data_IF_215082452814
#
_entry.id   IF_215082452814
#
_cell.length_a   1.000
_cell.length_b   1.000
_cell.length_c   1.000
_cell.angle_alpha   90.00
_cell.angle_beta   90.00
_cell.angle_gamma   90.00
#
_symmetry.space_group_name_H-M   'P 1'
#
loop_
_entity.id
_entity.type
_entity.pdbx_description
1 polymer ?
#
# COMPACT_ATOMS: atom_id res chain seq x y z
N UNK A 1 50.54 7.71 -15.50
CA UNK A 1 49.16 8.46 -15.12
C UNK A 1 48.18 8.15 -16.39
N UNK A 2 48.87 7.83 -17.90
CA UNK A 2 47.80 7.61 -18.74
C UNK A 2 47.75 5.91 -18.91
N UNK A 3 48.27 5.13 -18.48
CA UNK A 3 47.75 3.75 -18.36
C UNK A 3 47.00 2.96 -17.16
N UNK A 4 47.20 4.08 -15.95
CA UNK A 4 46.24 4.02 -15.11
C UNK A 4 44.76 4.25 -15.53
N UNK A 5 44.54 5.50 -16.39
CA UNK A 5 43.17 6.20 -16.73
C UNK A 5 42.41 5.17 -17.84
N UNK A 6 43.85 4.38 -18.39
CA UNK A 6 43.12 3.20 -19.49
C UNK A 6 42.19 2.06 -19.00
N UNK A 7 42.59 1.68 -17.47
CA UNK A 7 42.71 0.85 -17.18
C UNK A 7 40.90 0.80 -16.36
N UNK A 8 41.14 2.30 -15.78
CA UNK A 8 39.86 2.99 -15.20
C UNK A 8 38.51 3.17 -16.43
N UNK A 9 38.73 3.19 -17.77
CA UNK A 9 38.44 3.21 -18.55
C UNK A 9 37.26 1.97 -19.36
N UNK A 10 38.94 0.78 -19.02
CA UNK A 10 38.05 -1.03 -19.25
C UNK A 10 37.36 -1.55 -18.36
N UNK A 11 37.49 -0.90 -16.58
CA UNK A 11 36.83 -1.28 -15.96
C UNK A 11 35.30 -0.80 -16.12
N UNK A 12 35.18 0.34 -16.62
CA UNK A 12 33.83 0.81 -16.95
C UNK A 12 33.35 0.84 -18.19
N UNK A 13 33.92 -0.01 -18.74
CA UNK A 13 33.30 -0.74 -20.32
C UNK A 13 32.46 -1.90 -19.53
N UNK A 14 33.09 -2.53 -19.11
CA UNK A 14 32.39 -3.88 -18.14
C UNK A 14 30.94 -4.01 -17.56
N UNK A 15 30.90 -2.73 -16.81
CA UNK A 15 29.45 -2.32 -15.96
C UNK A 15 28.33 -2.23 -17.10
N UNK A 16 28.54 -1.98 -18.03
CA UNK A 16 27.37 -1.00 -18.97
C UNK A 16 27.27 -2.20 -20.07
N UNK A 17 27.44 -3.35 -20.07
CA UNK A 17 26.55 -4.45 -20.78
C UNK A 17 26.53 -5.54 -19.67
N UNK A 18 26.61 -5.51 -18.14
CA UNK A 18 26.07 -6.54 -17.06
C UNK A 18 24.87 -6.42 -16.49
N UNK A 19 24.16 -5.17 -17.61
CA UNK A 19 22.28 -5.33 -17.35
C UNK A 19 21.69 -5.99 -17.98
N UNK A 20 21.34 -6.95 -17.87
CA UNK A 20 20.45 -7.81 -18.59
C UNK A 20 19.48 -7.96 -18.08
N UNK A 21 18.16 -7.41 -18.44
CA UNK A 21 16.96 -7.59 -18.24
C UNK A 21 16.61 -9.27 -17.58
N UNK A 22 15.95 -9.41 -16.44
CA UNK A 22 15.60 -10.93 -15.92
C UNK A 22 14.64 -11.10 -16.92
N UNK A 23 15.18 -12.53 -17.61
CA UNK A 23 14.62 -13.41 -18.49
C UNK A 23 13.19 -13.40 -18.44
N UNK A 24 12.60 -13.17 -17.10
CA UNK A 24 11.42 -13.41 -17.44
C UNK A 24 10.59 -12.34 -16.35
N UNK A 25 11.29 -10.95 -17.34
CA UNK A 25 10.97 -9.71 -16.63
C UNK A 25 9.05 -9.68 -16.70
N UNK A 26 8.71 -9.91 -18.02
CA UNK A 26 7.87 -9.79 -18.97
C UNK A 26 6.45 -10.69 -18.28
N UNK A 27 6.87 -12.00 -18.10
CA UNK A 27 6.36 -13.21 -17.24
C UNK A 27 5.82 -12.43 -15.64
N UNK A 28 7.34 -12.02 -14.76
CA UNK A 28 6.78 -11.17 -13.77
C UNK A 28 5.66 -10.00 -13.56
N UNK A 29 6.12 -9.37 -14.29
CA UNK A 29 5.23 -7.96 -14.55
C UNK A 29 4.29 -8.66 -14.84
N UNK A 30 3.51 -9.43 -15.92
CA UNK A 30 2.04 -9.93 -16.15
C UNK A 30 1.16 -10.88 -14.98
N UNK A 31 2.38 -11.78 -14.03
CA UNK A 31 1.54 -12.15 -13.34
C UNK A 31 1.44 -11.20 -12.16
N UNK A 32 2.25 -10.28 -11.42
CA UNK A 32 2.15 -9.15 -10.76
C UNK A 32 0.61 -8.32 -10.77
N UNK A 33 0.51 -8.25 -11.69
CA UNK A 33 -0.60 -7.37 -12.73
C UNK A 33 -2.02 -7.99 -12.31
N UNK A 34 -1.68 -9.75 -13.12
CA UNK A 34 -2.86 -10.42 -12.95
C UNK A 34 -3.55 -10.85 -11.75
N UNK A 35 -2.55 -10.76 -10.71
CA UNK A 35 -2.62 -10.84 -9.14
C UNK A 35 -3.50 -9.42 -8.94
N UNK A 36 -3.02 -8.59 -9.20
CA UNK A 36 -3.24 -7.19 -8.85
C UNK A 36 -4.64 -6.93 -8.93
N UNK A 37 -5.11 -7.33 -10.39
CA UNK A 37 -6.42 -7.22 -11.16
C UNK A 37 -7.18 -7.88 -11.13
N UNK A 38 -7.19 -9.55 -10.40
CA UNK A 38 -7.62 -10.29 -9.84
C UNK A 38 -8.33 -10.27 -7.85
N UNK A 39 -7.62 -9.58 -7.22
CA UNK A 39 -7.81 -8.80 -6.31
C UNK A 39 -8.49 -7.95 -6.15
N UNK A 40 -8.61 -7.22 -7.00
CA UNK A 40 -9.79 -5.74 -7.46
C UNK A 40 -10.92 -6.55 -7.89
N UNK A 41 -10.92 -7.22 -8.91
CA UNK A 41 -12.08 -7.93 -9.61
C UNK A 41 -12.90 -8.28 -8.74
N UNK A 42 -12.41 -9.16 -7.56
CA UNK A 42 -12.95 -10.39 -6.45
C UNK A 42 -13.36 -9.15 -5.66
N UNK A 43 -12.95 -8.27 -4.96
CA UNK A 43 -13.48 -7.85 -3.93
C UNK A 43 -15.22 -7.19 -3.94
N UNK A 44 -16.29 -7.45 -3.29
CA UNK A 44 -17.11 -7.07 -2.96
C UNK A 44 -17.41 -6.23 -1.77
N UNK A 45 -17.71 -4.89 -2.32
CA UNK A 45 -17.75 -4.05 -1.31
C UNK A 45 -19.52 -3.90 -0.02
N UNK A 46 -19.48 -4.02 0.84
CA UNK A 46 -20.54 -4.02 1.57
C UNK A 46 -21.67 -3.03 0.98
N UNK A 47 -22.76 -3.76 1.13
CA UNK A 47 -23.98 -2.62 0.37
C UNK A 47 -24.02 -1.23 1.62
N UNK A 48 -23.41 -1.20 2.74
CA UNK A 48 -23.60 -0.45 3.50
C UNK A 48 -22.52 0.77 3.57
N UNK A 49 -21.38 0.42 2.73
CA UNK A 49 -20.26 1.72 2.30
C UNK A 49 -21.19 2.72 1.00
N UNK A 50 -22.01 2.33 0.84
CA UNK A 50 -22.82 3.04 -0.32
C UNK A 50 -23.56 4.07 0.81
N UNK A 51 -23.70 4.30 1.71
CA UNK A 51 -24.57 5.22 2.61
C UNK A 51 -23.43 6.34 2.79
N UNK A 52 -22.16 6.65 2.39
CA UNK A 52 -21.35 7.77 3.19
C UNK A 52 -20.34 7.63 2.43
N UNK A 53 -19.97 8.84 2.17
CA UNK A 53 -18.50 9.13 1.55
C UNK A 53 -16.88 9.04 2.21
N UNK A 54 -16.01 8.14 2.50
CA UNK A 54 -15.14 8.47 3.06
C UNK A 54 -14.51 9.78 2.86
N UNK A 55 -13.94 10.90 3.24
CA UNK A 55 -13.71 12.62 2.61
C UNK A 55 -12.36 12.69 2.90
N UNK A 56 -11.79 12.04 4.21
CA UNK A 56 -10.65 12.41 4.54
C UNK A 56 -9.98 11.16 5.75
N UNK A 57 -8.99 10.55 5.56
CA UNK A 57 -8.25 9.97 6.36
C UNK A 57 -7.09 9.87 6.88
N UNK A 58 -6.99 10.05 8.05
CA UNK A 58 -5.47 10.71 9.00
C UNK A 58 -4.42 9.06 9.45
N UNK A 59 -3.81 8.11 9.41
CA UNK A 59 -2.93 7.40 10.20
C UNK A 59 -1.79 8.33 10.83
N UNK A 60 -2.02 7.83 12.46
CA UNK A 60 -0.58 8.48 12.93
C UNK A 60 -0.65 6.84 13.51
N UNK A 61 0.99 6.39 12.89
CA UNK A 61 0.87 4.89 13.55
C UNK A 61 2.50 4.91 13.74
N UNK A 62 2.66 4.01 14.72
CA UNK A 62 3.84 3.04 15.64
C UNK A 62 4.33 2.06 14.41
N UNK A 63 5.18 1.94 14.05
CA UNK A 63 5.81 1.24 13.38
C UNK A 63 7.06 0.25 14.07
N UNK A 64 7.25 -0.84 14.78
CA UNK A 64 7.94 -1.58 14.75
C UNK A 64 8.60 -2.63 13.80
N UNK A 65 9.47 -2.83 12.97
CA UNK A 65 9.87 -3.82 12.28
C UNK A 65 10.60 -4.96 12.57
N UNK A 66 10.74 -5.01 14.27
CA UNK A 66 12.09 -5.98 14.63
C UNK A 66 10.71 -7.23 15.57
N UNK A 67 9.39 -6.72 15.60
CA UNK A 67 8.04 -7.99 15.88
C UNK A 67 7.49 -7.53 14.80
N UNK A 68 7.47 -6.95 13.70
CA UNK A 68 6.31 -6.80 12.64
C UNK A 68 4.87 -6.28 13.48
N UNK A 69 5.07 -5.40 14.06
CA UNK A 69 4.09 -4.69 14.46
C UNK A 69 3.68 -3.14 14.38
N UNK A 70 2.36 -3.26 14.16
CA UNK A 70 1.73 -1.84 14.07
C UNK A 70 0.83 -1.36 14.61
N UNK A 71 1.28 -0.29 15.50
CA UNK A 71 -0.28 0.48 16.15
C UNK A 71 -0.73 1.64 16.17
N UNK A 72 -1.32 2.06 16.60
CA UNK A 72 -1.81 3.80 16.49
C UNK A 72 -3.07 3.84 16.52
N UNK A 73 -3.80 5.26 16.05
CA UNK A 73 -5.13 5.66 15.60
C UNK A 73 -5.51 6.12 14.18
N UNK A 74 -6.66 5.99 13.91
CA UNK A 74 -7.31 6.44 12.38
C UNK A 74 -8.12 7.61 13.18
N UNK A 75 -7.92 8.62 12.45
CA UNK A 75 -9.33 9.78 12.20
C UNK A 75 -9.73 9.84 10.87
N UNK A 76 -11.26 9.06 10.67
CA UNK A 76 -11.77 9.31 9.65
C UNK A 76 -12.86 10.55 9.40
N UNK A 77 -12.51 11.34 8.83
CA UNK A 77 -13.98 12.13 8.46
C UNK A 77 -15.23 11.42 7.18
N UNK A 78 -16.27 11.49 7.58
CA UNK A 78 -17.41 10.73 6.56
C UNK A 78 -18.25 11.65 6.19
N UNK A 79 -18.84 11.69 4.81
CA UNK A 79 -19.77 12.17 4.87
C UNK A 79 -21.22 11.56 4.38
N UNK A 80 -21.95 11.89 5.21
CA UNK A 80 -23.25 10.97 4.75
C UNK A 80 -24.38 11.48 3.73
N UNK A 81 -24.33 9.99 3.04
CA UNK A 81 -24.90 10.78 1.71
C UNK A 81 -26.52 10.15 1.86
N UNK A 82 -26.99 9.09 2.88
CA UNK A 82 -28.55 8.99 3.70
C UNK A 82 -28.36 9.40 4.72
N UNK A 83 -30.21 10.40 5.23
CA UNK A 83 -30.24 10.75 6.52
C UNK A 83 -30.71 9.58 7.36
N UNK A 84 -30.69 9.87 8.59
CA UNK A 84 -30.66 8.97 9.59
C UNK A 84 -29.66 7.82 9.78
N UNK A 85 -28.66 7.77 9.09
CA UNK A 85 -27.20 6.73 9.42
C UNK A 85 -27.60 6.72 11.02
N UNK A 86 -27.79 5.26 11.46
CA UNK A 86 -27.44 5.23 12.88
C UNK A 86 -26.23 4.30 13.35
N UNK A 87 -25.38 3.76 12.33
CA UNK A 87 -24.53 2.66 12.18
C UNK A 87 -23.09 3.11 11.19
N UNK A 88 -21.95 3.40 11.63
CA UNK A 88 -21.17 3.28 10.70
C UNK A 88 -20.35 1.90 9.93
N UNK A 89 -20.09 1.58 9.50
CA UNK A 89 -19.23 0.07 9.16
C UNK A 89 -17.74 0.19 8.38
N UNK A 90 -16.52 -0.16 8.88
CA UNK A 90 -15.61 -0.15 8.73
C UNK A 90 -14.78 -1.65 8.31
N UNK A 91 -14.44 -2.01 7.33
CA UNK A 91 -14.09 -2.90 7.00
C UNK A 91 -12.41 -3.23 7.49
N UNK A 92 -12.16 -4.16 8.55
CA UNK A 92 -11.49 -4.51 9.32
C UNK A 92 -10.69 -6.00 9.22
N UNK A 93 -9.35 -6.36 8.80
CA UNK A 93 -8.67 -7.39 8.93
C UNK A 93 -9.13 -7.72 10.16
N UNK A 94 -8.97 -9.34 10.19
CA UNK A 94 -9.65 -10.07 11.92
C UNK A 94 -7.92 -10.00 12.37
N UNK A 95 -6.87 -9.50 11.89
CA UNK A 95 -5.70 -9.49 12.22
C UNK A 95 -5.42 -8.10 13.18
N UNK A 96 -6.64 -6.98 13.46
CA UNK A 96 -6.52 -6.13 13.52
C UNK A 96 -6.83 -6.07 14.68
N UNK A 97 -6.92 -4.92 16.19
CA UNK A 97 -7.37 -4.96 17.72
C UNK A 97 -7.22 -4.10 17.33
N UNK A 98 -9.34 -3.45 17.92
CA UNK A 98 -9.43 -1.79 18.19
C UNK A 98 -9.52 -1.92 19.79
N UNK A 99 -8.83 -0.48 20.61
CA UNK A 99 -8.88 -0.29 21.53
C UNK A 99 -9.91 0.19 21.97
N UNK A 100 -10.45 1.13 20.95
CA UNK A 100 -11.69 2.48 21.57
C UNK A 100 -11.83 2.67 20.12
N UNK A 101 -12.94 3.39 20.50
CA UNK A 101 -13.69 4.28 19.03
C UNK A 101 -14.37 5.59 19.75
N UNK A 102 -13.85 6.18 19.19
CA UNK A 102 -14.74 7.79 19.79
C UNK A 102 -15.29 8.57 18.76
N UNK A 103 -16.09 9.53 18.61
CA UNK A 103 -17.07 10.26 17.80
C UNK A 103 -17.08 11.83 18.19
N UNK A 104 -16.93 12.38 17.06
CA UNK A 104 -17.28 13.99 17.57
C UNK A 104 -16.29 14.79 18.22
N UNK A 105 -14.96 14.23 18.30
CA UNK A 105 -13.82 14.79 18.89
C UNK A 105 -12.65 15.31 17.58
N UNK A 106 -12.16 17.01 17.91
CA UNK A 106 -11.34 17.28 16.64
C UNK A 106 -9.96 17.12 17.81
#
# INVERSE_FOLDING_TARGET
MKNILFLVFICIATVIWAQEPDPDFNDKMARTEAQSYTKSASFVEAPENAFYDLVYQRLNLEVDPAVRHIAGSVVSKVKLLRENLAELYFDMSTALTVDSVRFGQD
#
